data_IF_076937263039
#
_entry.id   IF_076937263039
#
_cell.length_a   1.000
_cell.length_b   1.000
_cell.length_c   1.000
_cell.angle_alpha   90.00
_cell.angle_beta   90.00
_cell.angle_gamma   90.00
#
_symmetry.space_group_name_H-M   'P 1'
#
loop_
_entity.id
_entity.type
_entity.pdbx_description
1 polymer ?
#
# COMPACT_ATOMS: atom_id res chain seq x y z
N UNK A 1 -38.88 -36.24 10.52
CA UNK A 1 -38.50 -34.59 9.91
C UNK A 1 -37.09 -34.50 9.50
N UNK A 2 -36.32 -35.16 8.88
CA UNK A 2 -35.11 -35.28 8.32
C UNK A 2 -34.70 -33.40 7.96
N UNK A 3 -33.78 -32.73 8.04
CA UNK A 3 -33.16 -31.55 8.43
C UNK A 3 -32.08 -31.85 6.78
N UNK A 4 -32.96 -31.92 5.48
CA UNK A 4 -31.92 -31.34 4.43
C UNK A 4 -30.98 -31.03 4.88
N UNK A 5 -29.82 -31.02 5.27
CA UNK A 5 -28.46 -30.78 4.73
C UNK A 5 -28.24 -30.04 3.36
N UNK A 6 -28.52 -28.62 3.27
CA UNK A 6 -27.97 -28.90 1.82
C UNK A 6 -26.70 -28.13 2.10
N UNK A 7 -26.23 -28.94 0.96
CA UNK A 7 -24.58 -28.86 0.90
C UNK A 7 -24.15 -27.62 0.71
N UNK A 8 -23.35 -26.83 1.44
CA UNK A 8 -22.64 -25.78 1.91
C UNK A 8 -21.60 -25.71 0.63
N UNK A 9 -21.93 -25.02 -0.49
CA UNK A 9 -21.42 -24.61 -1.37
C UNK A 9 -19.44 -24.51 -1.00
N UNK A 10 -18.52 -25.59 -1.67
CA UNK A 10 -17.33 -25.91 -1.74
C UNK A 10 -16.83 -24.63 -1.90
N UNK A 11 -16.86 -23.47 -2.30
CA UNK A 11 -16.36 -21.82 -1.68
C UNK A 11 -17.49 -21.11 -1.32
N UNK A 12 -17.52 -20.94 0.12
CA UNK A 12 -18.51 -19.74 0.66
C UNK A 12 -17.40 -18.36 0.46
N UNK A 13 -18.42 -17.83 0.04
CA UNK A 13 -17.93 -16.17 -0.43
C UNK A 13 -17.00 -15.74 0.96
N UNK A 14 -17.18 -15.87 1.95
CA UNK A 14 -16.50 -15.51 3.17
C UNK A 14 -15.33 -16.19 3.13
N UNK A 15 -15.06 -17.54 2.76
CA UNK A 15 -13.52 -18.02 2.70
C UNK A 15 -12.77 -17.10 1.82
N UNK A 16 -13.39 -17.23 0.45
CA UNK A 16 -13.00 -16.35 -0.43
C UNK A 16 -12.32 -15.16 0.02
N UNK A 17 -13.20 -14.10 0.44
CA UNK A 17 -12.98 -12.63 1.10
C UNK A 17 -11.94 -12.62 2.23
N UNK A 18 -11.69 -13.47 2.76
CA UNK A 18 -10.79 -13.82 4.19
C UNK A 18 -9.70 -14.14 3.12
N UNK A 19 -9.32 -14.77 2.82
CA UNK A 19 -8.02 -15.54 1.74
C UNK A 19 -7.58 -14.34 1.17
N UNK A 20 -8.37 -13.54 0.42
CA UNK A 20 -8.21 -12.56 -0.56
C UNK A 20 -7.98 -11.22 0.34
N UNK A 21 -7.89 -11.36 1.53
CA UNK A 21 -7.72 -10.15 2.95
C UNK A 21 -6.37 -10.41 3.21
N UNK A 22 -6.19 -11.76 3.46
CA UNK A 22 -4.62 -12.29 4.16
C UNK A 22 -3.75 -11.98 3.14
N UNK A 23 -3.93 -12.29 1.83
CA UNK A 23 -2.99 -12.09 0.54
C UNK A 23 -2.65 -10.35 0.43
N UNK A 24 -3.82 -9.73 0.78
CA UNK A 24 -3.50 -8.26 0.45
C UNK A 24 -2.67 -7.94 1.30
N UNK A 25 -2.80 -8.43 2.79
CA UNK A 25 -2.06 -7.97 4.19
C UNK A 25 -0.97 -8.43 3.63
N UNK A 26 -0.36 -9.49 3.02
CA UNK A 26 1.17 -10.09 2.89
C UNK A 26 1.89 -9.18 2.21
N UNK A 27 0.72 -9.19 0.67
CA UNK A 27 1.47 -8.07 -0.46
C UNK A 27 1.86 -6.74 0.49
N UNK A 28 0.89 -5.83 0.98
CA UNK A 28 1.19 -4.91 1.68
C UNK A 28 2.11 -4.62 2.54
N UNK A 29 2.49 -6.07 3.42
CA UNK A 29 2.97 -6.19 3.86
C UNK A 29 5.32 -6.05 3.28
N UNK A 30 5.12 -6.41 2.44
CA UNK A 30 6.09 -6.79 1.34
C UNK A 30 6.63 -5.48 1.09
N UNK A 31 4.97 -5.05 0.03
CA UNK A 31 5.84 -3.39 -0.40
C UNK A 31 5.60 -2.19 0.64
N UNK A 32 5.30 -2.80 1.75
CA UNK A 32 5.91 -1.20 2.76
C UNK A 32 7.33 -1.17 3.17
N UNK A 33 7.78 -2.57 3.64
CA UNK A 33 9.35 -2.73 3.32
C UNK A 33 10.46 -2.06 1.98
N UNK A 34 9.66 -1.85 1.20
CA UNK A 34 10.19 -0.87 -0.12
C UNK A 34 9.60 0.24 -0.53
N UNK A 35 8.69 0.70 -0.01
CA UNK A 35 7.78 1.63 0.02
C UNK A 35 8.65 2.98 0.97
N UNK A 36 8.75 2.31 2.08
CA UNK A 36 9.58 3.37 3.01
C UNK A 36 10.74 4.45 1.95
N UNK A 37 11.63 3.70 1.31
CA UNK A 37 12.53 4.04 0.86
C UNK A 37 12.00 5.09 -0.60
N UNK A 38 10.95 4.57 -1.05
CA UNK A 38 10.72 5.43 -2.48
C UNK A 38 9.78 6.37 -2.46
N UNK A 39 9.04 6.28 -1.32
CA UNK A 39 8.33 7.75 -0.60
C UNK A 39 8.78 8.43 -0.03
N UNK A 40 8.02 9.51 -0.08
CA UNK A 40 8.63 10.38 0.59
C UNK A 40 8.49 10.74 2.32
N UNK A 41 9.33 10.78 2.81
CA UNK A 41 9.07 10.26 4.96
C UNK A 41 8.46 11.65 5.13
N UNK A 42 8.16 12.59 4.73
CA UNK A 42 7.24 13.61 5.36
C UNK A 42 5.41 13.76 5.02
N UNK A 43 5.42 12.37 3.68
CA UNK A 43 3.76 12.32 3.33
C UNK A 43 3.08 11.20 3.94
N UNK A 44 4.26 10.01 4.69
CA UNK A 44 3.11 9.06 5.38
C UNK A 44 2.32 9.21 6.01
N UNK A 45 1.42 8.31 5.76
CA UNK A 45 0.36 8.25 6.50
C UNK A 45 0.10 6.90 7.63
N UNK A 46 -0.82 6.91 8.36
CA UNK A 46 -0.65 6.30 9.80
C UNK A 46 -0.48 4.66 9.67
N UNK A 47 -0.81 4.50 8.23
CA UNK A 47 -0.68 2.39 8.14
C UNK A 47 0.60 2.71 8.00
N UNK A 48 1.63 3.26 8.04
CA UNK A 48 3.37 2.70 7.82
C UNK A 48 3.91 2.52 8.95
N UNK A 49 3.03 3.29 10.52
CA UNK A 49 3.63 2.50 11.53
C UNK A 49 2.54 1.45 12.08
N UNK A 50 1.73 1.20 11.52
CA UNK A 50 0.98 -0.14 12.21
C UNK A 50 1.52 -1.27 12.28
N UNK A 51 0.83 -2.22 12.81
CA UNK A 51 0.86 -3.65 12.36
C UNK A 51 1.83 -4.38 10.86
N UNK A 52 1.61 -3.55 9.96
CA UNK A 52 2.16 -4.32 8.58
C UNK A 52 3.90 -4.06 8.68
N UNK A 53 4.22 -2.61 9.22
CA UNK A 53 5.56 -2.64 9.72
C UNK A 53 6.65 -3.21 10.60
N UNK A 54 5.90 -3.75 11.46
CA UNK A 54 6.26 -4.59 12.53
C UNK A 54 6.33 -6.16 11.44
N UNK A 55 5.18 -6.25 11.24
CA UNK A 55 5.78 -7.40 9.97
C UNK A 55 6.37 -7.63 9.03
N UNK A 56 6.65 -6.55 8.22
CA UNK A 56 7.97 -6.49 7.75
C UNK A 56 8.97 -6.72 8.44
N UNK A 57 9.17 -5.92 9.71
CA UNK A 57 10.26 -6.16 10.25
C UNK A 57 10.47 -8.02 10.53
N UNK A 58 10.15 -8.53 11.26
CA UNK A 58 9.47 -9.86 11.24
C UNK A 58 10.01 -10.68 10.12
N UNK A 59 9.26 -10.48 8.69
CA UNK A 59 9.17 -10.63 7.39
C UNK A 59 10.72 -10.98 6.99
N UNK A 60 11.34 -9.68 6.78
CA UNK A 60 12.96 -9.74 6.77
C UNK A 60 14.03 -10.27 7.49
N UNK A 61 13.14 -10.48 8.36
CA UNK A 61 14.26 -11.48 9.83
C UNK A 61 13.76 -12.72 9.25
N UNK A 62 13.20 -13.88 9.03
CA UNK A 62 12.77 -14.88 8.36
C UNK A 62 13.18 -15.15 7.36
N UNK A 63 13.27 -14.50 5.95
CA UNK A 63 13.45 -14.48 5.17
C UNK A 63 14.81 -15.64 4.62
N UNK A 64 15.77 -14.98 5.09
CA UNK A 64 16.77 -15.55 4.71
C UNK A 64 17.01 -17.31 5.60
N UNK A 65 16.24 -17.20 6.12
CA UNK A 65 15.87 -18.76 6.64
C UNK A 65 15.51 -19.89 5.12
N UNK A 66 14.96 -19.34 4.29
CA UNK A 66 14.31 -20.07 3.28
C UNK A 66 15.72 -19.86 2.09
N UNK A 67 16.86 -19.61 2.62
CA UNK A 67 17.91 -19.47 1.80
C UNK A 67 18.87 -20.13 2.03
N UNK A 68 19.69 -21.47 2.24
CA UNK A 68 20.78 -22.15 3.05
C UNK A 68 21.83 -21.77 2.23
N UNK A 69 22.91 -21.72 2.76
CA UNK A 69 23.96 -21.89 1.95
C UNK A 69 24.15 -20.09 1.62
N UNK A 70 23.57 -18.86 1.62
CA UNK A 70 23.62 -17.36 1.33
C UNK A 70 24.41 -16.86 2.54
N UNK A 71 25.06 -16.23 2.52
CA UNK A 71 24.87 -15.20 3.75
C UNK A 71 23.74 -14.15 4.18
N UNK A 72 23.65 -14.24 5.69
CA UNK A 72 22.65 -12.91 5.93
C UNK A 72 22.81 -11.87 5.87
N UNK A 73 23.96 -11.07 5.37
CA UNK A 73 24.60 -10.01 6.28
C UNK A 73 23.78 -9.16 5.40
N UNK A 74 23.75 -8.97 4.01
CA UNK A 74 23.06 -8.09 3.03
C UNK A 74 21.35 -8.29 3.45
N UNK A 75 20.86 -9.14 4.12
CA UNK A 75 19.88 -8.80 4.61
C UNK A 75 19.16 -7.96 5.98
N UNK A 76 20.32 -8.65 6.59
CA UNK A 76 20.46 -7.78 8.10
C UNK A 76 20.66 -6.09 8.19
N UNK A 77 21.60 -5.76 6.88
CA UNK A 77 21.96 -4.13 6.70
C UNK A 77 20.55 -3.76 5.96
N UNK A 78 20.07 -4.35 4.79
CA UNK A 78 18.50 -3.99 4.20
C UNK A 78 17.65 -3.92 5.97
N UNK A 79 17.58 -5.09 6.80
CA UNK A 79 16.78 -4.34 7.97
C UNK A 79 16.91 -3.01 8.80
N UNK A 80 18.42 -3.12 8.82
CA UNK A 80 19.22 -1.70 9.75
C UNK A 80 18.28 -0.51 8.92
N UNK A 81 18.86 -0.65 7.76
CA UNK A 81 18.28 0.61 6.46
C UNK A 81 16.32 1.02 6.68
N UNK A 82 15.73 -0.32 6.40
CA UNK A 82 14.40 -0.20 6.54
C UNK A 82 14.45 0.11 7.96
N UNK A 83 14.58 -0.10 9.21
CA UNK A 83 14.43 0.71 10.78
C UNK A 83 14.55 2.19 10.67
N UNK A 84 15.71 2.41 10.15
CA UNK A 84 16.48 3.70 10.13
C UNK A 84 15.12 4.48 9.51
N UNK A 85 14.65 3.97 7.75
CA UNK A 85 13.93 4.89 7.25
C UNK A 85 12.28 4.80 7.67
N UNK A 86 11.91 3.99 8.14
CA UNK A 86 11.12 4.03 9.97
C UNK A 86 10.74 5.08 10.69
N UNK A 87 11.84 4.81 10.96
CA UNK A 87 12.20 5.65 12.67
C UNK A 87 12.39 7.58 12.00
N UNK A 88 13.31 7.84 10.73
CA UNK A 88 13.11 9.30 9.99
C UNK A 88 11.63 9.42 9.90
N UNK A 89 10.43 8.13 9.02
CA UNK A 89 9.74 8.41 8.31
C UNK A 89 8.52 9.24 10.07
N UNK A 90 8.76 8.39 10.67
CA UNK A 90 8.27 8.70 11.96
C UNK A 90 8.46 10.23 13.37
N UNK A 91 10.12 10.20 12.54
CA UNK A 91 10.13 11.90 13.28
C UNK A 91 9.98 13.04 12.23
N UNK A 92 9.82 12.77 11.00
CA UNK A 92 9.14 13.82 9.85
C UNK A 92 8.07 13.94 9.79
N UNK A 93 7.32 12.69 10.32
CA UNK A 93 5.47 12.89 9.84
C UNK A 93 5.78 13.65 11.57
N UNK A 94 5.68 13.27 12.97
CA UNK A 94 5.73 14.55 13.86
C UNK A 94 5.88 15.48 13.68
N UNK A 95 7.36 15.74 13.47
CA UNK A 95 7.26 16.71 13.31
C UNK A 95 6.56 17.72 12.68
N UNK A 96 5.95 17.64 11.33
CA UNK A 96 5.18 18.28 10.61
C UNK A 96 3.77 18.42 11.74
N UNK A 97 3.45 17.20 11.78
CA UNK A 97 1.91 17.20 12.44
C UNK A 97 2.29 18.62 14.16
N UNK A 98 3.62 18.91 14.75
CA UNK A 98 3.87 20.09 15.45
C UNK A 98 3.97 21.46 14.90
N UNK A 99 3.93 21.71 13.57
CA UNK A 99 3.99 22.45 13.09
C UNK A 99 2.77 22.97 12.13
N UNK A 100 2.04 22.16 12.78
CA UNK A 100 0.46 22.63 11.91
C UNK A 100 0.43 22.29 10.67
N UNK A 101 0.84 21.04 10.05
CA UNK A 101 0.71 20.91 8.91
C UNK A 101 -0.61 20.21 8.57
N UNK A 102 -1.17 19.37 7.51
CA UNK A 102 -1.89 18.66 7.04
C UNK A 102 -1.86 17.72 8.07
N UNK A 103 -2.96 16.89 8.68
CA UNK A 103 -2.95 15.73 9.44
C UNK A 103 -3.05 14.49 8.43
N UNK A 104 -2.25 13.55 8.55
CA UNK A 104 -1.93 12.23 7.80
C UNK A 104 -3.34 11.70 7.41
N UNK A 105 -3.67 11.57 6.24
CA UNK A 105 -4.96 10.73 5.82
C UNK A 105 -4.82 9.61 5.57
N UNK A 106 -5.83 9.10 6.37
CA UNK A 106 -5.36 7.50 7.06
C UNK A 106 -5.27 6.14 5.24
N UNK A 107 -5.72 7.43 4.43
CA UNK A 107 -5.47 5.97 3.08
C UNK A 107 -4.05 6.95 2.31
N UNK A 108 -4.06 8.13 2.70
CA UNK A 108 -2.65 8.58 1.44
C UNK A 108 -1.30 7.99 1.81
N UNK A 109 -0.90 7.02 0.98
CA UNK A 109 0.28 6.27 0.75
C UNK A 109 1.33 6.70 0.61
N UNK A 110 1.24 8.22 1.03
CA UNK A 110 2.69 9.06 0.16
C UNK A 110 2.54 9.68 -0.88
N UNK A 111 3.85 10.71 -1.19
CA UNK A 111 3.83 11.24 -2.14
C UNK A 111 5.28 10.96 -2.70
N UNK A 112 5.28 9.99 -4.51
CA UNK A 112 6.72 9.50 -5.00
C UNK A 112 7.37 10.23 -5.00
N UNK A 113 8.83 10.06 -4.61
CA UNK A 113 9.89 10.94 -4.41
C UNK A 113 10.64 10.95 -5.93
N UNK A 114 9.87 9.70 -6.59
CA UNK A 114 10.45 9.82 -8.32
C UNK A 114 9.73 10.97 -8.71
N UNK A 115 8.48 11.71 -8.49
CA UNK A 115 7.78 12.70 -8.73
C UNK A 115 8.63 13.86 -9.32
N UNK A 116 9.66 14.13 -8.78
CA UNK A 116 10.36 15.22 -9.16
C UNK A 116 11.31 15.54 -10.37
N UNK A 117 11.48 13.90 -11.13
CA UNK A 117 12.08 13.29 -11.71
C UNK A 117 11.19 13.30 -13.14
N UNK A 118 10.09 12.78 -12.71
CA UNK A 118 8.51 12.15 -14.18
C UNK A 118 7.64 12.84 -13.55
N UNK A 119 7.96 14.67 -13.84
CA UNK A 119 7.12 15.56 -13.29
C UNK A 119 5.62 15.47 -14.13
N UNK A 120 5.93 14.66 -15.54
CA UNK A 120 4.89 14.48 -16.55
C UNK A 120 3.86 13.89 -16.39
N UNK A 121 4.29 12.45 -15.49
CA UNK A 121 3.54 11.59 -15.11
C UNK A 121 2.74 11.45 -13.97
N UNK A 122 1.35 11.24 -14.26
CA UNK A 122 0.21 10.82 -13.38
C UNK A 122 1.09 9.67 -12.03
N UNK A 123 0.66 10.69 -11.13
CA UNK A 123 1.39 10.02 -9.52
C UNK A 123 1.11 8.65 -9.92
N UNK A 124 -0.27 8.45 -9.92
CA UNK A 124 -0.66 6.83 -10.24
C UNK A 124 0.50 5.92 -10.85
N UNK A 125 0.41 6.42 -11.96
CA UNK A 125 1.48 5.18 -13.17
C UNK A 125 2.83 5.53 -12.34
N UNK A 126 3.04 6.49 -11.81
CA UNK A 126 4.95 6.54 -10.93
C UNK A 126 4.71 5.34 -9.74
N UNK A 127 3.94 5.21 -8.99
CA UNK A 127 3.39 4.06 -8.20
C UNK A 127 3.04 2.79 -8.43
N UNK A 128 2.69 2.93 -9.45
CA UNK A 128 1.90 1.46 -10.23
C UNK A 128 3.18 0.43 -10.94
N UNK A 129 4.03 1.17 -11.74
CA UNK A 129 4.46 0.96 -12.69
C UNK A 129 6.12 1.63 -12.85
N UNK A 130 6.10 2.73 -12.13
CA UNK A 130 7.86 2.74 -12.37
C UNK A 130 8.40 2.68 -11.17
N UNK A 131 7.75 3.16 -9.84
CA UNK A 131 8.01 2.59 -8.48
C UNK A 131 8.59 1.08 -8.67
N UNK A 132 7.94 0.20 -8.97
CA UNK A 132 8.29 -1.35 -9.00
C UNK A 132 9.01 -1.46 -10.38
N UNK A 133 9.22 -1.11 -10.83
CA UNK A 133 10.50 -1.23 -12.23
C UNK A 133 11.86 -0.98 -11.88
N UNK A 134 11.76 0.49 -10.90
CA UNK A 134 12.90 0.90 -10.45
C UNK A 134 13.27 -0.20 -9.40
N UNK A 135 12.44 -0.48 -8.25
CA UNK A 135 12.85 -1.64 -7.85
C UNK A 135 13.70 -2.65 -8.65
N UNK A 136 12.77 -2.67 -9.05
CA UNK A 136 13.06 -4.23 -9.51
C UNK A 136 14.65 -4.41 -10.86
N UNK A 137 14.62 -3.12 -11.47
CA UNK A 137 16.31 -2.64 -11.96
C UNK A 137 17.51 -2.71 -10.72
N UNK A 138 17.16 -2.36 -9.54
CA UNK A 138 18.02 -2.22 -8.44
C UNK A 138 17.88 -4.06 -8.02
N UNK A 139 16.79 -4.65 -7.81
CA UNK A 139 16.88 -6.08 -7.49
C UNK A 139 17.62 -6.63 -8.53
N UNK A 140 18.01 -6.13 -9.42
CA UNK A 140 18.81 -6.97 -11.10
C UNK A 140 20.37 -6.72 -10.65
N UNK A 141 20.74 -5.69 -9.84
CA UNK A 141 21.93 -5.04 -9.53
C UNK A 141 22.39 -5.90 -8.42
N UNK A 142 21.50 -6.05 -7.70
CA UNK A 142 21.74 -6.53 -6.09
C UNK A 142 21.69 -8.41 -6.42
N UNK A 143 21.56 -8.78 -7.62
CA UNK A 143 21.51 -10.47 -7.43
C UNK A 143 22.83 -10.48 -7.66
N UNK A 144 23.91 -9.72 -8.55
CA UNK A 144 25.19 -9.81 -8.28
C UNK A 144 25.84 -10.17 -6.91
N UNK A 145 25.11 -9.86 -5.75
CA UNK A 145 26.34 -9.96 -4.55
C UNK A 145 25.58 -10.28 -4.11
N UNK A 146 23.86 -10.49 -4.23
CA UNK A 146 22.78 -11.44 -3.01
C UNK A 146 21.41 -11.68 -3.35
N UNK A 147 21.47 -13.11 -3.97
CA UNK A 147 20.82 -13.50 -4.67
C UNK A 147 19.27 -13.76 -3.39
N UNK A 148 19.07 -13.78 -2.02
CA UNK A 148 18.16 -13.62 -1.20
C UNK A 148 17.63 -12.39 -0.94
N UNK A 149 18.60 -11.34 -1.00
CA UNK A 149 17.80 -9.78 -0.78
C UNK A 149 17.59 -9.22 -2.21
N UNK A 150 18.13 -10.02 -3.37
CA UNK A 150 17.74 -9.01 -4.65
C UNK A 150 16.22 -9.70 -5.14
N UNK A 151 15.91 -11.18 -5.12
CA UNK A 151 14.17 -11.89 -4.61
C UNK A 151 13.13 -11.69 -3.81
N UNK A 152 13.89 -10.95 -2.50
CA UNK A 152 13.15 -10.50 -1.71
C UNK A 152 12.38 -8.93 -2.31
N UNK A 153 13.67 -8.17 -2.75
CA UNK A 153 13.39 -7.04 -3.44
C UNK A 153 12.42 -7.04 -4.64
N UNK A 154 12.43 -8.15 -5.70
CA UNK A 154 12.12 -8.26 -6.42
C UNK A 154 10.47 -8.62 -6.18
N UNK A 155 10.30 -9.54 -5.28
CA UNK A 155 8.99 -9.48 -4.75
C UNK A 155 7.86 -8.40 -4.01
N UNK A 156 8.89 -7.90 -3.27
CA UNK A 156 8.37 -6.90 -2.87
C UNK A 156 8.26 -5.26 -3.49
N UNK A 157 8.75 -5.27 -4.82
CA UNK A 157 8.42 -4.38 -5.87
C UNK A 157 6.86 -5.11 -6.24
N UNK A 158 7.04 -6.33 -6.69
CA UNK A 158 5.71 -7.05 -7.51
C UNK A 158 3.99 -6.58 -6.30
N UNK A 159 4.44 -7.22 -5.24
CA UNK A 159 3.38 -6.53 -3.80
C UNK A 159 3.40 -5.04 -3.92
N UNK A 160 4.15 -4.13 -4.10
CA UNK A 160 3.61 -2.83 -4.11
C UNK A 160 3.12 -2.53 -5.47
N UNK A 161 3.90 -2.64 -6.18
CA UNK A 161 3.23 -2.53 -7.71
C UNK A 161 1.13 -2.80 -7.41
N UNK A 162 1.16 -4.54 -6.69
CA UNK A 162 -0.31 -4.91 -6.75
C UNK A 162 -0.79 -4.55 -5.44
N UNK A 163 -0.41 -4.03 -4.20
CA UNK A 163 -1.27 -3.42 -3.23
C UNK A 163 -1.85 -1.45 -3.96
N UNK A 164 -0.61 -1.03 -4.62
CA UNK A 164 -0.79 0.11 -4.99
C UNK A 164 -2.04 0.58 -6.20
N UNK A 165 -1.58 -0.70 -6.84
CA UNK A 165 -2.78 -0.72 -8.05
C UNK A 165 -4.91 -0.83 -6.93
N UNK A 166 -4.48 -1.98 -6.41
CA UNK A 166 -6.03 -2.18 -5.13
C UNK A 166 -6.06 -0.72 -4.54
N UNK A 167 -5.51 -0.16 -3.91
CA UNK A 167 -5.38 0.96 -3.31
C UNK A 167 -6.37 2.00 -4.15
N UNK A 168 -5.35 2.19 -5.27
CA UNK A 168 -5.78 3.34 -6.35
C UNK A 168 -7.38 3.11 -7.45
N UNK A 169 -7.15 1.34 -7.46
CA UNK A 169 -8.54 1.12 -7.98
C UNK A 169 -10.35 1.52 -6.73
N UNK A 170 -9.70 1.06 -4.91
CA UNK A 170 -10.57 1.51 -4.03
C UNK A 170 -11.13 2.77 -4.10
N UNK A 171 -9.81 3.45 -4.16
CA UNK A 171 -9.98 5.33 -4.14
C UNK A 171 -11.12 5.59 -5.13
N UNK A 172 -10.47 5.23 -6.27
CA UNK A 172 -11.38 5.60 -7.98
C UNK A 172 -12.76 5.31 -7.17
N UNK A 173 -13.24 3.93 -7.19
CA UNK A 173 -14.64 4.00 -6.92
C UNK A 173 -15.04 4.74 -5.66
N UNK A 174 -14.62 5.01 -4.41
CA UNK A 174 -14.49 6.00 -3.33
C UNK A 174 -15.02 7.56 -4.13
N UNK A 175 -14.70 7.68 -4.87
CA UNK A 175 -14.92 9.27 -6.01
C UNK A 175 -16.01 8.68 -6.61
N UNK A 176 -15.92 7.43 -7.24
CA UNK A 176 -17.24 7.42 -8.32
C UNK A 176 -18.45 7.47 -7.14
N UNK A 177 -17.99 6.74 -6.17
CA UNK A 177 -19.45 6.83 -5.21
C UNK A 177 -19.97 8.16 -4.45
N UNK A 178 -19.03 9.27 -4.35
CA UNK A 178 -18.93 10.28 -3.65
C UNK A 178 -19.90 11.07 -4.91
N UNK A 179 -19.15 11.53 -6.41
CA UNK A 179 -19.83 11.89 -7.41
C UNK A 179 -21.31 11.45 -7.38
N UNK A 180 -21.76 10.77 -6.95
CA UNK A 180 -22.99 9.97 -7.45
C UNK A 180 -24.38 10.76 -6.32
N UNK A 181 -23.51 10.32 -5.14
CA UNK A 181 -24.35 10.84 -4.21
C UNK A 181 -24.06 12.39 -3.85
N UNK A 182 -23.27 13.25 -4.63
CA UNK A 182 -23.61 14.67 -4.68
C UNK A 182 -24.53 15.07 -5.93
N UNK A 183 -24.45 14.36 -6.95
CA UNK A 183 -25.54 14.39 -7.89
C UNK A 183 -27.44 14.45 -7.55
N UNK A 184 -27.47 13.14 -6.82
CA UNK A 184 -28.44 13.24 -6.13
C UNK A 184 -28.84 13.71 -5.39
N UNK A 185 -27.66 14.32 -3.83
CA UNK A 185 -28.01 15.60 -3.51
C UNK A 185 -28.66 16.56 -4.11
N UNK A 186 -27.95 17.45 -5.44
CA UNK A 186 -28.40 18.00 -6.06
C UNK A 186 -29.85 18.11 -6.55
N UNK A 187 -30.27 17.05 -7.26
CA UNK A 187 -31.69 16.31 -7.46
C UNK A 187 -32.54 16.57 -6.90
N UNK A 188 -32.13 16.37 -5.27
CA UNK A 188 -33.24 16.45 -4.48
C UNK A 188 -33.32 17.98 -3.82
N UNK A 189 -31.85 18.94 -3.78
CA UNK A 189 -32.49 19.85 -3.17
C UNK A 189 -33.06 21.02 -4.56
N UNK A 190 -32.61 20.72 -5.91
CA UNK A 190 -34.22 21.05 -7.31
C UNK A 190 -34.90 20.63 -7.31
N UNK A 191 -35.66 19.56 -6.63
CA UNK A 191 -36.67 19.43 -6.66
C UNK A 191 -37.59 20.20 -5.38
N UNK A 192 -36.83 20.08 -4.51
CA UNK A 192 -37.48 20.76 -3.09
C UNK A 192 -37.54 22.34 -3.57
N UNK A 193 -36.84 22.68 -4.32
CA UNK A 193 -36.87 24.12 -4.76
C UNK A 193 -38.18 24.56 -5.87
N UNK A 194 -38.67 23.25 -6.82
CA UNK A 194 -39.50 23.58 -7.56
C UNK A 194 -40.96 23.28 -6.89
N UNK A 195 -40.90 22.38 -5.72
CA UNK A 195 -42.29 22.24 -5.21
C UNK A 195 -42.48 23.19 -4.24
N UNK A 196 -41.52 24.24 -3.94
CA UNK A 196 -41.20 25.70 -3.03
C UNK A 196 -41.82 26.78 -3.83
N UNK A 197 -41.18 26.68 -5.36
CA UNK A 197 -41.40 27.85 -6.42
C UNK A 197 -43.43 27.61 -7.02
N UNK A 198 -43.29 26.32 -6.98
CA UNK A 198 -45.04 25.79 -7.08
C UNK A 198 -46.02 26.81 -6.77
N UNK A 199 -45.62 27.62 -6.16
CA UNK A 199 -47.17 28.87 -6.37
C UNK A 199 -46.95 29.75 -6.86
#
# INVERSE_FOLDING_TARGET
MWEQKQPEPLFSKTGVNNFLGVLFFIARTFGVTVEVFLRRSDSFGQRYFGLQAAAGFVLILFWPVLWQGHSAGPMLVFLLLYWLALLMARVRTKARVRRGGPQPHTLFNGAPTLQKVWRRSPEHRIKTVIEPLYVGCIALCVAIVSVPLAAYLALAGVCAAASSGMSGALQHRRTMDLHDAFVEQRDTAESFRRMRDGR
#
